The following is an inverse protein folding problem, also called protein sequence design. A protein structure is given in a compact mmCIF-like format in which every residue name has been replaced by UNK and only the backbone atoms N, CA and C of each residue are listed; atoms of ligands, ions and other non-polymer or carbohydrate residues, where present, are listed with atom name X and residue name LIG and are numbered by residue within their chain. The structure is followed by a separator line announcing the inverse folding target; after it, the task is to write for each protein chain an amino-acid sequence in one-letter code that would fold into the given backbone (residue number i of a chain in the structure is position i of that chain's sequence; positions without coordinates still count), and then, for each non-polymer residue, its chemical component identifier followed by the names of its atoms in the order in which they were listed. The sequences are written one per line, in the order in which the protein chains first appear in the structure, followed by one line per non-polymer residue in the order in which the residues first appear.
data_IF_381103293206
#
_entry.id   IF_381103293206
#
_cell.length_a   1.000
_cell.length_b   1.000
_cell.length_c   1.000
_cell.angle_alpha   90.00
_cell.angle_beta   90.00
_cell.angle_gamma   90.00
#
_symmetry.space_group_name_H-M   'P 1'
#
loop_
_entity.id
_entity.type
_entity.pdbx_description
1 polymer ?
#
# COMPACT_ATOMS: atom_id res chain seq x y z
N UNK A 1 17.37 -10.23 -8.86
CA UNK A 1 16.38 -10.15 -9.77
C UNK A 1 15.41 -8.47 -10.14
N UNK A 2 15.57 -7.94 -11.37
CA UNK A 2 15.15 -6.97 -11.52
C UNK A 2 13.23 -6.91 -11.65
N UNK A 3 12.79 -5.55 -11.17
CA UNK A 3 11.45 -5.75 -10.64
C UNK A 3 11.27 -4.30 -10.55
N UNK A 4 9.79 -3.77 -11.19
CA UNK A 4 9.33 -2.28 -11.31
C UNK A 4 8.61 -1.82 -10.30
N UNK A 5 9.02 -0.84 -9.74
CA UNK A 5 8.24 0.01 -8.20
C UNK A 5 8.11 0.65 -8.62
N UNK A 6 6.74 1.50 -8.77
CA UNK A 6 5.53 2.80 -8.96
C UNK A 6 6.28 3.27 -10.43
N UNK A 7 6.56 2.11 -11.08
CA UNK A 7 6.89 2.74 -12.42
C UNK A 7 8.86 2.55 -12.86
N UNK A 8 9.49 2.55 -11.68
CA UNK A 8 10.75 2.79 -11.68
C UNK A 8 11.79 1.42 -11.41
N UNK A 9 12.37 0.64 -12.62
CA UNK A 9 12.79 -0.51 -12.45
C UNK A 9 14.09 -0.77 -11.30
N UNK A 10 14.20 -1.35 -9.88
CA UNK A 10 14.83 -1.62 -9.11
C UNK A 10 15.48 -3.09 -9.04
N UNK A 11 16.96 -2.93 -9.01
CA UNK A 11 17.28 -4.62 -9.21
C UNK A 11 17.21 -5.08 -7.80
N UNK A 12 17.32 -5.72 -7.28
CA UNK A 12 17.37 -6.51 -5.91
C UNK A 12 18.22 -7.50 -5.98
N UNK A 13 19.25 -6.88 -5.07
CA UNK A 13 20.76 -8.63 -4.80
C UNK A 13 19.87 -10.06 -4.71
N UNK A 14 18.73 -9.82 -3.40
CA UNK A 14 18.12 -10.79 -3.11
C UNK A 14 17.74 -11.62 -3.97
N UNK A 15 17.61 -12.74 -4.12
CA UNK A 15 17.12 -13.94 -5.05
C UNK A 15 15.51 -14.11 -4.48
N UNK A 16 14.92 -13.78 -3.20
CA UNK A 16 13.43 -14.38 -2.45
C UNK A 16 13.24 -13.08 -1.73
N UNK A 17 12.89 -11.99 -2.49
CA UNK A 17 11.91 -10.73 -1.36
C UNK A 17 10.82 -10.80 -1.63
N UNK A 18 10.18 -10.67 -0.43
CA UNK A 18 8.86 -11.01 -0.15
C UNK A 18 8.21 -9.54 -0.36
N UNK A 19 6.91 -8.76 -0.63
CA UNK A 19 6.38 -7.86 -0.56
C UNK A 19 6.58 -6.92 0.98
N UNK A 20 6.52 -7.51 1.93
CA UNK A 20 6.93 -7.19 3.23
C UNK A 20 8.20 -6.80 3.34
N UNK A 21 9.30 -7.50 2.49
CA UNK A 21 10.55 -7.18 2.76
C UNK A 21 10.69 -6.43 2.01
N UNK A 22 10.09 -5.86 0.60
CA UNK A 22 9.96 -4.73 -0.53
C UNK A 22 9.64 -3.59 0.48
N UNK A 23 8.89 -3.16 0.76
CA UNK A 23 8.19 -2.26 2.15
C UNK A 23 9.31 -1.62 3.25
N UNK A 24 10.39 -2.52 4.06
CA UNK A 24 10.90 -2.53 4.56
C UNK A 24 12.27 -1.71 3.82
N UNK A 25 12.87 -2.16 2.48
CA UNK A 25 14.02 -1.64 1.43
C UNK A 25 13.66 -0.04 1.53
N UNK A 26 12.04 -0.19 1.21
CA UNK A 26 11.56 1.25 0.64
C UNK A 26 11.19 2.59 2.04
N UNK A 27 11.47 2.07 2.70
CA UNK A 27 11.47 2.53 4.27
C UNK A 27 9.73 3.22 3.93
N UNK A 28 9.41 2.07 3.83
CA UNK A 28 8.00 2.55 4.08
C UNK A 28 7.55 3.58 5.42
N UNK A 29 7.33 4.17 5.70
CA UNK A 29 6.61 4.59 7.28
C UNK A 29 5.48 3.86 7.93
N UNK A 30 4.53 3.53 6.85
CA UNK A 30 3.38 3.26 7.71
C UNK A 30 2.58 2.48 6.71
N UNK A 31 3.32 1.01 6.80
CA UNK A 31 2.72 -0.03 5.98
C UNK A 31 1.08 -0.34 6.15
N UNK A 32 0.57 -0.11 7.19
CA UNK A 32 -0.38 -0.01 7.60
C UNK A 32 -1.52 1.28 7.04
N UNK A 33 -0.88 2.22 5.74
CA UNK A 33 -1.64 3.01 5.41
C UNK A 33 -1.80 3.26 3.84
N UNK A 34 -1.14 1.65 2.84
CA UNK A 34 -0.25 1.88 1.62
C UNK A 34 -0.88 0.35 1.33
N UNK A 35 -1.48 0.57 0.01
CA UNK A 35 -2.10 -0.80 -0.60
C UNK A 35 -1.09 -1.11 -1.39
N UNK A 36 -0.52 -2.46 -1.48
CA UNK A 36 0.50 -2.91 -2.73
C UNK A 36 -0.63 -3.78 -3.77
N UNK A 37 -0.28 -2.92 -5.08
CA UNK A 37 -0.26 -4.05 -5.95
C UNK A 37 0.54 -4.55 -6.30
N UNK A 38 0.21 -5.57 -7.42
CA UNK A 38 1.40 -6.56 -7.56
C UNK A 38 0.64 -6.84 -9.40
N UNK A 39 1.36 -6.78 -10.28
CA UNK A 39 0.69 -6.97 -11.64
C UNK A 39 -0.94 -6.42 -12.18
N UNK A 40 -0.93 -5.41 -11.62
CA UNK A 40 -2.21 -5.17 -11.56
C UNK A 40 -3.31 -5.79 -10.24
N UNK A 41 -2.68 -6.98 -9.82
CA UNK A 41 -3.81 -7.47 -8.76
C UNK A 41 -3.13 -7.13 -7.05
N UNK A 42 -4.05 -6.54 -6.40
CA UNK A 42 -4.17 -5.74 -5.26
C UNK A 42 -3.74 -7.16 -4.03
N UNK A 43 -2.83 -7.04 -3.10
CA UNK A 43 -2.01 -8.21 -2.42
C UNK A 43 -2.58 -7.52 -0.91
N UNK A 44 -3.44 -8.72 -0.40
CA UNK A 44 -3.61 -8.75 0.99
C UNK A 44 -2.63 -8.37 1.81
N UNK A 45 -2.97 -7.38 3.08
CA UNK A 45 -2.06 -7.51 4.06
C UNK A 45 -1.39 -8.44 4.84
N UNK A 46 -2.38 -9.44 5.19
CA UNK A 46 -2.49 -10.93 5.49
C UNK A 46 -0.97 -11.25 4.61
N UNK A 47 -1.27 -11.67 3.34
CA UNK A 47 -0.20 -11.96 2.37
C UNK A 47 1.21 -11.47 1.98
N UNK A 48 1.50 -10.09 2.66
CA UNK A 48 2.59 -9.38 2.22
C UNK A 48 3.92 -10.03 2.44
N UNK A 49 3.84 -10.91 3.65
CA UNK A 49 4.89 -12.26 4.31
C UNK A 49 4.62 -13.57 3.53
N UNK A 50 4.19 -14.03 2.64
CA UNK A 50 3.71 -14.89 1.81
C UNK A 50 4.14 -14.53 0.17
N UNK A 51 3.38 -13.53 0.15
CA UNK A 51 3.86 -12.87 -1.22
C UNK A 51 5.59 -12.92 -1.69
N UNK A 52 5.96 -14.03 -2.40
CA UNK A 52 7.11 -13.56 -2.86
C UNK A 52 7.13 -12.89 -3.99
N UNK A 53 7.87 -12.23 -4.56
CA UNK A 53 8.05 -11.24 -5.66
C UNK A 53 9.24 -12.09 -6.65
N UNK A 54 8.65 -11.93 -8.13
CA UNK A 54 9.72 -12.47 -9.05
C UNK A 54 10.06 -11.89 -9.99
N UNK A 55 11.18 -12.01 -10.80
CA UNK A 55 11.76 -10.99 -12.22
C UNK A 55 10.83 -10.66 -12.99
N UNK A 56 10.77 -9.68 -13.29
CA UNK A 56 9.91 -8.30 -14.36
C UNK A 56 8.30 -8.60 -13.61
N UNK A 57 8.47 -8.50 -11.95
CA UNK A 57 7.34 -8.50 -11.04
C UNK A 57 7.05 -6.57 -11.72
N UNK A 58 6.06 -6.18 -11.12
CA UNK A 58 5.38 -4.38 -11.35
C UNK A 58 4.45 -4.62 -10.04
N UNK A 59 4.68 -3.73 -9.34
CA UNK A 59 4.67 -3.29 -7.50
C UNK A 59 4.25 -1.60 -7.82
N UNK A 60 2.72 -1.37 -7.38
CA UNK A 60 2.71 -0.61 -7.37
C UNK A 60 2.32 -0.18 -5.93
N UNK A 61 2.67 1.36 -5.07
CA UNK A 61 2.31 1.23 -3.55
C UNK A 61 1.15 2.62 -3.83
N UNK A 62 -0.36 2.52 -3.59
CA UNK A 62 -1.00 3.04 -3.55
C UNK A 62 -0.98 3.53 -2.17
N UNK A 63 -1.35 4.86 -1.48
CA UNK A 63 -1.50 5.44 -0.38
C UNK A 63 -3.28 6.03 -0.98
N UNK A 64 -3.62 5.40 -0.06
CA UNK A 64 -5.55 5.55 0.53
C UNK A 64 -5.27 6.76 1.23
N UNK A 65 -4.85 8.21 0.77
CA UNK A 65 -5.33 9.34 1.64
C UNK A 65 -6.71 9.42 1.50
N UNK A 66 -7.24 8.48 2.73
CA UNK A 66 -9.02 8.50 3.05
C UNK A 66 -9.34 10.21 3.85
N UNK A 67 -9.47 10.86 2.51
CA UNK A 67 -10.18 12.38 3.28
C UNK A 67 -11.39 11.87 3.68
N UNK A 68 -11.54 11.21 5.27
CA UNK A 68 -12.54 10.68 5.81
C UNK A 68 -13.95 12.39 5.79
N UNK A 69 -14.40 12.46 5.29
CA UNK A 69 -15.74 13.41 5.45
C UNK A 69 -16.12 13.75 6.88
N UNK A 70 -15.36 14.73 7.30
CA UNK A 70 -16.14 15.80 8.53
C UNK A 70 -17.77 15.58 8.64
N UNK A 71 -18.53 14.64 8.33
CA UNK A 71 -20.29 15.18 9.14
C UNK A 71 -20.19 15.37 10.44
N UNK A 72 -20.05 16.88 10.25
CA UNK A 72 -20.58 17.65 11.43
C UNK A 72 -22.51 17.44 11.34
N UNK A 73 -22.62 16.05 12.32
CA UNK A 73 -23.88 15.58 12.79
C UNK A 73 -24.43 16.20 13.98
N UNK A 74 -24.55 17.23 14.26
CA UNK A 74 -24.70 18.58 15.24
C UNK A 74 -26.28 18.71 15.22
N UNK A 75 -27.16 17.59 15.44
CA UNK A 75 -28.00 17.61 15.46
C UNK A 75 -28.47 18.90 16.77
N UNK A 76 -29.15 20.08 16.57
CA UNK A 76 -29.34 20.98 17.46
C UNK A 76 -31.66 21.14 17.14
N UNK A 77 -32.29 20.49 17.34
CA UNK A 77 -33.77 20.66 17.41
C UNK A 77 -33.26 21.19 19.04
N UNK A 78 -33.68 22.61 18.67
CA UNK A 78 -34.05 23.26 20.12
C UNK A 78 -35.01 24.78 19.55
N UNK A 79 -36.23 24.82 19.68
CA UNK A 79 -36.66 25.62 20.35
C UNK A 79 -37.33 27.09 19.42
N UNK A 80 -38.63 26.86 19.04
CA UNK A 80 -39.67 28.10 18.68
C UNK A 80 -39.33 29.26 19.15
N UNK A 81 -38.90 30.23 18.92
CA UNK A 81 -39.58 31.88 19.46
C UNK A 81 -40.17 32.55 17.95
#
# INVERSE_FOLDING_TARGET
MNIRVNGETQVLEEGAVTVARLLDIQKVESPDMVSVQRNGDFVERANFGSTLLAENDEIEFLYFMGGGACKCQGDSLLSWN
#
